data_IF_081980365998
#
_entry.id   IF_081980365998
#
_cell.length_a   1.000
_cell.length_b   1.000
_cell.length_c   1.000
_cell.angle_alpha   90.00
_cell.angle_beta   90.00
_cell.angle_gamma   90.00
#
_symmetry.space_group_name_H-M   'P 1'
#
loop_
_entity.id
_entity.type
_entity.pdbx_description
1 polymer ?
#
# COMPACT_ATOMS: atom_id res chain seq x y z
N UNK A 1 -26.00 -0.88 5.85
CA UNK A 1 -25.63 -1.44 4.64
C UNK A 1 -23.95 -1.91 3.61
N UNK A 2 -23.18 -0.41 4.62
CA UNK A 2 -21.71 -0.72 4.02
C UNK A 2 -20.83 -2.19 4.70
N UNK A 3 -21.03 -2.32 6.27
CA UNK A 3 -20.15 -3.43 6.29
C UNK A 3 -20.90 -4.75 5.79
N UNK A 4 -22.12 -4.52 5.22
CA UNK A 4 -22.06 -6.07 4.97
C UNK A 4 -21.44 -6.26 3.22
N UNK A 5 -21.23 -4.74 2.64
CA UNK A 5 -20.89 -5.29 1.68
C UNK A 5 -19.06 -5.12 2.04
N UNK A 6 -18.66 -5.07 2.71
CA UNK A 6 -17.24 -4.90 3.19
C UNK A 6 -16.69 -6.54 3.26
N UNK A 7 -17.83 -6.74 4.28
CA UNK A 7 -17.29 -7.93 4.94
C UNK A 7 -17.35 -9.57 3.09
N UNK A 8 -18.36 -8.55 2.75
CA UNK A 8 -18.14 -9.73 1.16
C UNK A 8 -16.98 -9.36 0.24
N UNK A 9 -16.36 -8.76 0.67
CA UNK A 9 -15.45 -8.11 -0.17
C UNK A 9 -13.81 -9.01 0.62
N UNK A 10 -14.04 -8.71 2.01
CA UNK A 10 -12.55 -9.78 2.69
C UNK A 10 -12.65 -10.92 3.21
N UNK A 11 -14.18 -11.43 2.66
CA UNK A 11 -14.20 -13.00 2.46
C UNK A 11 -14.13 -13.48 1.20
N UNK A 12 -13.80 -12.90 0.12
CA UNK A 12 -13.20 -13.13 -1.33
C UNK A 12 -11.15 -13.14 -1.06
N UNK A 13 -11.04 -12.30 -0.14
CA UNK A 13 -9.72 -12.60 -0.03
C UNK A 13 -8.76 -13.40 1.08
N UNK A 14 -7.47 -13.12 1.32
CA UNK A 14 -6.73 -13.84 1.77
C UNK A 14 -6.17 -13.93 3.01
N UNK A 15 -6.77 -14.86 3.88
CA UNK A 15 -5.90 -14.63 5.57
C UNK A 15 -4.93 -14.85 5.35
N UNK A 16 -4.23 -13.94 6.07
CA UNK A 16 -2.35 -13.58 6.15
C UNK A 16 -2.03 -13.65 7.41
N UNK A 17 -1.61 -14.87 8.25
CA UNK A 17 -1.65 -14.76 9.93
C UNK A 17 -2.68 -14.35 10.16
N UNK A 18 -3.50 -13.21 11.07
CA UNK A 18 -4.39 -12.82 11.76
C UNK A 18 -5.26 -11.67 11.06
N UNK A 19 -4.89 -11.71 10.03
CA UNK A 19 -5.25 -10.47 9.20
C UNK A 19 -6.11 -11.12 8.31
N UNK A 20 -7.41 -10.46 7.64
CA UNK A 20 -8.43 -10.96 6.76
C UNK A 20 -7.60 -9.47 5.58
N UNK A 21 -6.99 -10.07 4.53
CA UNK A 21 -6.96 -8.74 3.12
C UNK A 21 -7.89 -8.82 1.80
N UNK A 22 -7.77 -7.92 1.48
CA UNK A 22 -9.19 -7.64 -0.22
C UNK A 22 -8.03 -9.20 -0.91
N UNK A 23 -8.74 -9.13 -1.92
CA UNK A 23 -8.12 -10.29 -2.56
C UNK A 23 -6.82 -9.26 -3.17
N UNK A 24 -5.81 -9.95 -3.43
CA UNK A 24 -4.28 -9.47 -3.49
C UNK A 24 -4.76 -8.23 -5.14
N UNK A 25 -5.55 -9.39 -6.30
CA UNK A 25 -5.15 -8.18 -7.55
C UNK A 25 -6.43 -6.79 -7.17
N UNK A 26 -7.37 -6.60 -6.12
CA UNK A 26 -7.85 -5.71 -5.67
C UNK A 26 -6.79 -4.77 -4.91
N UNK A 27 -5.58 -5.74 -3.89
CA UNK A 27 -4.90 -4.81 -3.28
C UNK A 27 -3.98 -4.11 -4.31
N UNK A 28 -3.47 -4.43 -5.27
CA UNK A 28 -2.17 -4.26 -6.45
C UNK A 28 -3.08 -3.33 -7.15
N UNK A 29 -4.34 -3.42 -7.41
CA UNK A 29 -4.97 -2.28 -8.30
C UNK A 29 -5.13 -0.77 -7.29
N UNK A 30 -5.17 -0.42 -6.06
CA UNK A 30 -5.35 0.07 -5.07
C UNK A 30 -3.70 0.91 -5.26
N UNK A 31 -2.96 0.12 -4.66
CA UNK A 31 -1.41 0.58 -4.54
C UNK A 31 -1.11 1.12 -5.94
N UNK A 32 -1.96 0.58 -7.13
CA UNK A 32 -0.77 1.13 -8.34
C UNK A 32 -1.37 2.49 -9.01
N UNK A 33 -2.99 2.88 -8.47
CA UNK A 33 -3.87 4.14 -7.96
C UNK A 33 -2.51 4.98 -7.24
N UNK A 34 -2.33 4.56 -6.49
CA UNK A 34 -1.79 5.85 -5.32
C UNK A 34 -0.11 5.63 -5.85
N UNK A 35 0.66 4.73 -6.19
CA UNK A 35 1.89 5.10 -6.47
C UNK A 35 2.46 6.10 -7.68
N UNK A 36 1.03 5.96 -8.55
CA UNK A 36 0.68 7.09 -9.53
C UNK A 36 0.89 8.24 -9.60
N UNK A 37 -0.65 8.50 -8.58
CA UNK A 37 -0.82 9.71 -7.70
C UNK A 37 0.37 10.19 -7.18
N UNK A 38 1.70 9.96 -6.24
CA UNK A 38 2.80 9.93 -5.54
C UNK A 38 3.52 10.35 -6.50
N UNK A 39 3.81 9.56 -7.01
CA UNK A 39 4.74 9.68 -8.29
C UNK A 39 5.17 11.05 -9.08
N UNK A 40 3.30 11.47 -9.32
CA UNK A 40 2.75 12.62 -10.03
C UNK A 40 3.26 14.00 -9.43
N UNK A 41 3.63 13.32 -8.04
CA UNK A 41 4.04 14.70 -7.18
C UNK A 41 5.44 14.72 -6.80
N UNK A 42 6.05 13.88 -7.52
CA UNK A 42 7.88 13.97 -7.23
C UNK A 42 8.00 13.08 -5.69
N UNK A 43 6.67 12.36 -4.85
CA UNK A 43 6.96 11.87 -3.73
C UNK A 43 7.36 10.73 -4.14
N UNK A 44 8.29 9.75 -3.43
CA UNK A 44 8.57 8.59 -3.30
C UNK A 44 7.63 7.71 -2.74
N UNK A 45 7.35 6.54 -3.15
CA UNK A 45 6.55 5.25 -3.23
C UNK A 45 7.05 3.64 -2.69
N UNK A 46 6.45 3.25 -1.37
CA UNK A 46 6.96 2.19 -1.14
C UNK A 46 5.41 1.15 -0.76
N UNK A 47 5.47 -0.36 -1.00
CA UNK A 47 4.33 -0.63 -0.49
C UNK A 47 5.30 -2.28 0.33
N UNK A 48 5.94 -2.23 1.16
CA UNK A 48 6.82 -3.22 1.62
C UNK A 48 5.93 -4.28 2.19
N UNK A 49 5.09 -4.48 2.68
CA UNK A 49 3.79 -5.00 3.36
C UNK A 49 3.03 -6.32 1.91
N UNK A 50 3.65 -5.62 0.53
CA UNK A 50 2.61 -6.64 -0.22
C UNK A 50 4.17 -7.40 -1.31
N UNK A 51 5.60 -6.80 -1.20
CA UNK A 51 6.08 -7.03 -1.65
C UNK A 51 6.39 -6.47 -3.07
N UNK A 52 5.92 -5.56 -3.65
CA UNK A 52 5.78 -4.63 -4.76
C UNK A 52 6.59 -3.74 -4.85
N UNK A 53 6.72 -3.27 -4.22
CA UNK A 53 7.73 -1.99 -4.56
C UNK A 53 8.43 -1.53 -2.76
N UNK A 54 10.01 -1.93 -2.39
CA UNK A 54 10.45 -1.20 -1.42
C UNK A 54 11.20 0.20 -1.76
N UNK A 55 11.29 1.04 -0.27
CA UNK A 55 11.46 2.32 -0.62
C UNK A 55 12.71 1.97 0.52
N UNK A 56 13.82 2.85 0.62
CA UNK A 56 15.11 2.43 1.68
C UNK A 56 14.62 2.44 2.75
N UNK A 57 13.53 3.07 3.70
CA UNK A 57 13.08 3.33 4.72
C UNK A 57 11.77 3.48 5.25
N UNK A 58 11.33 2.95 5.90
CA UNK A 58 9.87 3.29 6.25
C UNK A 58 9.59 4.28 7.54
N UNK A 59 10.40 5.10 7.86
CA UNK A 59 10.44 5.77 8.74
C UNK A 59 9.96 7.39 8.17
N UNK A 60 10.64 7.50 7.00
CA UNK A 60 9.99 8.70 6.06
C UNK A 60 11.41 9.35 6.13
N UNK A 61 12.79 9.23 6.06
CA UNK A 61 14.41 10.06 6.58
C UNK A 61 13.88 10.52 4.56
N UNK A 62 14.10 9.54 3.63
CA UNK A 62 14.04 9.72 2.61
C UNK A 62 12.98 10.76 1.81
N UNK A 63 12.69 11.40 2.67
CA UNK A 63 11.49 12.88 2.37
C UNK A 63 12.28 13.78 2.93
N UNK A 64 13.03 13.62 3.57
CA UNK A 64 13.55 14.91 3.93
C UNK A 64 14.40 15.22 2.86
N UNK A 65 14.36 16.52 2.14
CA UNK A 65 14.86 17.20 1.07
C UNK A 65 16.75 18.14 1.63
N UNK A 66 16.65 18.23 3.01
CA UNK A 66 17.89 18.76 3.63
C UNK A 66 18.76 17.55 4.28
N UNK A 67 19.46 16.65 3.85
CA UNK A 67 20.30 16.08 4.77
C UNK A 67 21.72 17.33 4.47
N UNK A 68 21.20 17.09 6.33
CA UNK A 68 22.74 18.15 7.17
C UNK A 68 24.04 16.86 6.99
N UNK A 69 24.86 17.16 5.65
CA UNK A 69 25.93 16.88 5.93
C UNK A 69 27.33 17.20 7.38
#
# INVERSE_FOLDING_TARGET
ELMKKLSLLYKKGDKINGYYYLPRKTRLKILEEARKKIKEKGITFGSCREGYYSYPSCDGSHLITQQIK
#
